data_IF_311831984834
#
_entry.id   IF_311831984834
#
_cell.length_a   1.000
_cell.length_b   1.000
_cell.length_c   1.000
_cell.angle_alpha   90.00
_cell.angle_beta   90.00
_cell.angle_gamma   90.00
#
_symmetry.space_group_name_H-M   'P 1'
#
loop_
_entity.id
_entity.type
_entity.pdbx_description
1 polymer ?
#
# COMPACT_ATOMS: atom_id res chain seq x y z
N UNK A 1 7.28 2.84 15.43
CA UNK A 1 7.69 1.47 15.19
C UNK A 1 6.92 0.61 14.79
N UNK A 2 6.84 0.28 13.36
CA UNK A 2 6.06 -1.04 12.47
C UNK A 2 6.68 -2.03 12.61
N UNK A 3 5.97 -2.99 12.41
CA UNK A 3 6.75 -4.66 12.81
C UNK A 3 6.97 -5.50 11.44
N UNK A 4 6.39 -5.57 10.73
CA UNK A 4 5.82 -6.47 9.72
C UNK A 4 4.96 -5.60 8.44
N UNK A 5 5.24 -5.36 7.39
CA UNK A 5 4.94 -5.17 6.07
C UNK A 5 4.46 -6.14 5.06
N UNK A 6 3.76 -6.21 4.12
CA UNK A 6 2.88 -6.72 3.03
C UNK A 6 2.47 -5.98 2.48
N UNK A 7 2.92 -6.62 0.83
CA UNK A 7 2.79 -5.56 -0.65
C UNK A 7 1.43 -7.05 -1.24
N UNK A 8 0.47 -6.15 -1.92
CA UNK A 8 -0.64 -7.15 -2.67
C UNK A 8 -0.29 -6.63 -3.86
N UNK A 9 -0.59 -6.74 -5.09
CA UNK A 9 -0.60 -6.08 -6.42
C UNK A 9 -1.67 -6.46 -7.40
N UNK A 10 -2.72 -5.96 -7.24
CA UNK A 10 -3.70 -6.07 -8.35
C UNK A 10 -3.41 -6.18 -9.76
N UNK A 11 -3.92 -6.93 -10.30
CA UNK A 11 -4.02 -7.17 -12.32
C UNK A 11 -5.33 -7.26 -12.80
N UNK A 12 -5.65 -6.79 -13.80
CA UNK A 12 -6.43 -6.95 -14.77
C UNK A 12 -6.12 -6.26 -16.12
N UNK A 13 -6.29 -8.01 -17.01
CA UNK A 13 -6.01 -8.43 -17.68
C UNK A 13 -4.18 -8.14 -18.23
N UNK A 14 -3.53 -9.00 -17.35
CA UNK A 14 -2.19 -8.59 -17.19
C UNK A 14 -1.67 -7.23 -17.16
N UNK A 15 -2.65 -6.12 -16.69
CA UNK A 15 -1.82 -5.11 -16.86
C UNK A 15 -2.07 -4.67 -14.97
N UNK A 16 -1.25 -4.51 -14.68
CA UNK A 16 -1.14 -4.18 -13.22
C UNK A 16 -1.48 -2.74 -13.01
N UNK A 17 -2.87 -2.49 -12.11
CA UNK A 17 -3.82 -1.59 -12.01
C UNK A 17 -3.59 -0.63 -10.79
N UNK A 18 -3.24 -1.44 -9.76
CA UNK A 18 -3.08 -0.82 -8.05
C UNK A 18 -2.44 -1.90 -7.46
N UNK A 19 -1.43 -0.96 -6.74
CA UNK A 19 -0.60 -1.85 -5.05
C UNK A 19 -1.10 -1.32 -3.98
N UNK A 20 -1.15 -1.96 -2.83
CA UNK A 20 -1.51 -1.80 -1.52
C UNK A 20 0.10 -2.73 -0.78
N UNK A 21 0.08 -1.60 -0.12
CA UNK A 21 1.11 -1.73 1.29
C UNK A 21 0.49 -2.12 2.73
N UNK A 22 0.18 -2.91 3.01
CA UNK A 22 -0.20 -3.52 4.29
C UNK A 22 0.52 -2.79 5.96
N UNK A 23 0.34 -2.58 6.75
CA UNK A 23 1.49 -2.22 8.28
C UNK A 23 0.77 -2.51 9.12
N UNK A 24 1.37 -3.56 9.32
CA UNK A 24 1.16 -4.52 10.79
C UNK A 24 1.83 -3.88 12.03
N UNK A 25 1.38 -4.16 13.11
CA UNK A 25 1.93 -4.04 14.24
C UNK A 25 1.87 -5.75 14.90
N UNK A 26 3.08 -5.99 15.52
CA UNK A 26 3.49 -7.28 16.37
C UNK A 26 2.14 -7.77 16.78
N UNK A 27 1.38 -7.25 17.22
CA UNK A 27 -0.10 -7.63 17.53
C UNK A 27 -1.00 -8.65 16.29
N UNK A 28 -0.23 -8.14 15.30
CA UNK A 28 -1.45 -8.43 13.99
C UNK A 28 -1.91 -7.82 13.82
N UNK A 29 -2.64 -6.64 14.62
CA UNK A 29 -3.49 -5.42 14.39
C UNK A 29 -3.11 -4.45 13.09
N UNK A 30 -3.76 -4.48 11.98
CA UNK A 30 -3.65 -3.70 10.79
C UNK A 30 -3.67 -2.52 11.18
N UNK A 31 -2.81 -1.27 10.88
CA UNK A 31 -2.80 0.03 11.34
C UNK A 31 -2.91 1.00 10.08
N UNK A 32 -2.44 0.81 8.75
CA UNK A 32 -2.20 1.66 7.79
C UNK A 32 -2.28 0.69 6.68
N UNK A 33 -3.09 0.68 5.28
CA UNK A 33 -2.57 0.70 4.29
C UNK A 33 -2.80 1.49 2.83
N UNK A 34 -1.37 1.35 2.25
CA UNK A 34 -1.49 2.22 1.26
C UNK A 34 -1.92 2.34 0.00
N UNK A 35 -2.12 2.91 -1.01
CA UNK A 35 -2.79 2.66 -1.85
C UNK A 35 -1.96 3.39 -3.13
N UNK A 36 -1.39 2.53 -3.90
CA UNK A 36 -0.50 3.04 -5.10
C UNK A 36 -1.03 2.89 -6.26
N UNK A 37 -1.53 3.76 -7.28
CA UNK A 37 -1.80 3.26 -8.69
C UNK A 37 -0.45 2.35 -9.23
N UNK A 38 -0.42 2.56 -10.61
CA UNK A 38 0.33 1.30 -11.72
C UNK A 38 2.03 2.14 -11.98
N UNK A 39 1.92 3.57 -11.58
CA UNK A 39 3.42 4.49 -11.37
C UNK A 39 3.91 4.47 -9.94
N UNK A 40 3.37 3.64 -9.51
CA UNK A 40 4.27 3.41 -7.55
C UNK A 40 4.01 5.00 -7.11
N UNK A 41 2.58 5.58 -7.53
CA UNK A 41 2.18 6.83 -6.93
C UNK A 41 1.46 6.59 -6.04
N UNK A 42 1.08 7.25 -4.37
CA UNK A 42 0.42 6.81 -3.30
C UNK A 42 -0.48 7.93 -3.71
N UNK A 43 -2.14 7.66 -3.54
CA UNK A 43 -2.99 8.01 -4.07
C UNK A 43 -3.81 8.57 -3.07
N UNK A 44 -3.95 7.53 -2.00
CA UNK A 44 -4.98 7.02 -1.13
C UNK A 44 -4.29 6.73 0.23
N UNK A 45 -4.55 6.90 1.64
CA UNK A 45 -4.23 6.51 2.47
C UNK A 45 -4.77 5.86 3.63
N UNK A 46 -5.30 4.71 4.04
CA UNK A 46 -5.93 4.50 5.44
C UNK A 46 -5.89 3.86 6.62
N UNK A 47 -6.44 4.78 7.68
CA UNK A 47 -5.68 4.38 8.82
C UNK A 47 -6.50 3.78 9.73
N UNK A 48 -6.39 2.61 10.48
CA UNK A 48 -6.90 2.13 11.36
C UNK A 48 -6.90 2.03 12.86
N UNK A 49 -7.85 1.83 13.42
CA UNK A 49 -7.62 1.96 15.04
C UNK A 49 -6.80 0.70 15.58
N UNK A 50 -7.55 0.22 16.93
CA UNK A 50 -6.56 -1.03 17.64
C UNK A 50 -7.87 -2.13 17.36
N UNK A 51 -9.27 -1.67 17.21
CA UNK A 51 -9.87 -2.78 16.45
C UNK A 51 -10.55 -3.27 15.15
N UNK A 52 -9.42 -2.97 14.54
CA UNK A 52 -9.74 -2.84 13.04
C UNK A 52 -10.42 -1.74 12.20
N UNK A 53 -10.90 -0.65 13.03
CA UNK A 53 -11.99 -0.04 12.03
C UNK A 53 -11.58 1.47 11.49
N UNK A 54 -11.91 1.75 10.60
CA UNK A 54 -11.39 2.68 9.83
C UNK A 54 -11.19 4.28 10.78
N UNK A 55 -10.25 4.59 11.00
CA UNK A 55 -10.08 5.81 11.82
C UNK A 55 -10.03 7.41 10.93
N UNK A 56 -9.24 6.40 9.83
CA UNK A 56 -8.85 8.19 8.72
C UNK A 56 -8.85 7.73 7.53
N UNK A 57 -9.20 8.25 6.87
CA UNK A 57 -9.16 8.25 5.09
C UNK A 57 -8.34 9.70 4.52
N UNK A 58 -7.27 9.53 3.88
CA UNK A 58 -6.50 10.53 3.63
C UNK A 58 -6.38 10.73 2.37
N UNK A 59 -6.91 11.31 1.14
CA UNK A 59 -6.57 11.57 -0.33
C UNK A 59 -5.26 12.51 -0.57
N UNK A 60 -4.40 12.05 -1.22
CA UNK A 60 -3.42 12.28 -1.03
C UNK A 60 -3.19 13.59 -3.05
N UNK A 61 -2.74 14.47 -2.77
CA UNK A 61 -2.89 15.09 -3.60
C UNK A 61 -2.09 16.50 -3.40
N UNK A 62 -0.68 16.56 -4.67
CA UNK A 62 -0.75 15.98 -5.66
C UNK A 62 -0.25 14.06 -5.26
N UNK A 63 -0.68 13.46 -6.19
CA UNK A 63 0.11 11.92 -5.84
C UNK A 63 1.74 12.06 -5.52
N UNK A 64 1.84 11.35 -4.67
CA UNK A 64 3.60 11.26 -3.93
C UNK A 64 4.15 9.72 -4.84
N UNK A 65 5.22 9.76 -5.84
CA UNK A 65 5.60 8.94 -6.20
C UNK A 65 6.55 7.84 -5.45
N UNK A 66 6.73 6.82 -5.04
CA UNK A 66 8.04 6.64 -4.25
C UNK A 66 9.08 4.98 -5.10
N UNK A 67 9.77 5.36 -4.97
CA UNK A 67 11.15 4.86 -5.48
C UNK A 67 11.08 3.67 -4.16
N UNK A 68 9.99 2.47 -3.56
CA UNK A 68 10.62 1.74 -2.73
C UNK A 68 10.86 0.48 -3.40
N UNK A 69 12.12 0.21 -3.07
CA UNK A 69 12.52 -1.41 -3.37
C UNK A 69 11.57 -2.38 -3.14
N UNK A 70 11.12 -2.98 -2.32
CA UNK A 70 9.89 -4.08 -2.52
C UNK A 70 8.91 -3.69 -3.08
N UNK A 71 8.62 -2.27 -3.64
CA UNK A 71 7.62 -2.09 -4.70
C UNK A 71 8.53 -2.40 -6.40
N UNK A 72 10.12 -2.12 -6.30
CA UNK A 72 10.53 -2.36 -7.94
C UNK A 72 10.70 -3.49 -7.91
N UNK A 73 10.68 -4.68 -6.69
CA UNK A 73 10.62 -5.64 -7.13
C UNK A 73 9.28 -6.47 -7.36
N UNK A 74 8.49 -6.16 -7.04
CA UNK A 74 6.88 -6.64 -8.05
C UNK A 74 7.02 -5.94 -9.36
N UNK A 75 7.26 -4.92 -9.71
CA UNK A 75 7.76 -4.45 -11.20
C UNK A 75 8.75 -5.04 -12.08
N UNK A 76 9.95 -5.78 -11.13
CA UNK A 76 10.47 -6.95 -12.10
C UNK A 76 9.84 -8.16 -12.69
N UNK A 77 8.82 -8.15 -12.12
CA UNK A 77 8.11 -9.70 -11.68
C UNK A 77 7.37 -9.59 -12.67
N UNK A 78 6.75 -8.62 -13.31
CA UNK A 78 5.60 -8.50 -14.18
C UNK A 78 5.79 -7.81 -15.81
N UNK A 79 7.54 -7.52 -15.85
CA UNK A 79 8.39 -7.38 -17.16
C UNK A 79 9.57 -8.30 -16.95
#
# INVERSE_FOLDING_TARGET
MVDKKYIEAKYFDGKLVHIFKFYYRNDKNLRLVDYFDENFCLFKRVRYDKKGEIKKVEMICPKICVLDKGLLSIYKLVH
#
